data_IF_795212956483
#
_entry.id   IF_795212956483
#
_cell.length_a   1.000
_cell.length_b   1.000
_cell.length_c   1.000
_cell.angle_alpha   90.00
_cell.angle_beta   90.00
_cell.angle_gamma   90.00
#
_symmetry.space_group_name_H-M   'P 1'
#
loop_
_entity.id
_entity.type
_entity.pdbx_description
1 polymer ?
#
# COMPACT_ATOMS: atom_id res chain seq x y z
N UNK A 1 4.30 -16.22 9.20
CA UNK A 1 3.62 -16.94 7.90
C UNK A 1 3.45 -16.51 6.90
N UNK A 2 2.79 -14.63 6.67
CA UNK A 2 2.20 -13.93 5.92
C UNK A 2 3.64 -13.80 5.03
N UNK A 3 4.82 -13.20 5.62
CA UNK A 3 5.94 -13.06 5.02
C UNK A 3 6.90 -13.89 4.07
N UNK A 4 5.97 -15.24 3.95
CA UNK A 4 6.60 -16.21 3.12
C UNK A 4 5.63 -16.33 2.23
N UNK A 5 4.55 -15.42 1.71
CA UNK A 5 3.61 -16.02 0.79
C UNK A 5 4.16 -14.87 -0.27
N UNK A 6 4.10 -15.65 -1.41
CA UNK A 6 4.12 -14.96 -3.02
C UNK A 6 3.51 -13.71 -2.69
N UNK A 7 3.88 -12.20 -3.62
CA UNK A 7 3.56 -10.89 -3.26
C UNK A 7 2.42 -10.74 -4.44
N UNK A 8 2.01 -11.41 -4.91
CA UNK A 8 0.94 -11.59 -5.88
C UNK A 8 -0.15 -12.37 -4.61
N UNK A 9 -0.11 -13.43 -4.36
CA UNK A 9 -0.99 -14.04 -3.35
C UNK A 9 -1.52 -12.88 -2.34
N UNK A 10 -0.69 -12.51 -1.87
CA UNK A 10 -0.72 -11.40 -0.78
C UNK A 10 -1.68 -9.99 -1.61
N UNK A 11 -1.59 -9.64 -2.60
CA UNK A 11 -1.77 -8.79 -3.41
C UNK A 11 -3.63 -9.20 -4.07
N UNK A 12 -3.90 -10.24 -3.89
CA UNK A 12 -5.19 -10.84 -4.30
C UNK A 12 -6.07 -10.72 -3.19
N UNK A 13 -4.93 -12.03 -2.05
CA UNK A 13 -5.87 -11.34 -0.55
C UNK A 13 -6.36 -10.25 -0.19
N UNK A 14 -5.60 -9.34 -0.10
CA UNK A 14 -5.47 -7.73 0.31
C UNK A 14 -7.29 -7.52 -0.30
N UNK A 15 -7.44 -7.02 -1.92
CA UNK A 15 -8.05 -6.51 -2.52
C UNK A 15 -9.71 -7.25 -2.44
N UNK A 16 -9.00 -8.97 -2.44
CA UNK A 16 -10.43 -9.87 -2.04
C UNK A 16 -11.30 -9.72 -0.66
N UNK A 17 -10.29 -9.49 0.52
CA UNK A 17 -10.35 -9.12 1.91
C UNK A 17 -10.59 -8.11 2.36
N UNK A 18 -10.63 -6.78 0.99
CA UNK A 18 -11.35 -5.55 1.24
C UNK A 18 -12.98 -5.25 0.50
N UNK A 19 -12.80 -6.22 -0.05
CA UNK A 19 -14.09 -5.71 -1.44
C UNK A 19 -15.12 -4.17 -1.08
N UNK A 20 -15.43 -5.36 0.41
CA UNK A 20 -16.68 -4.13 0.98
C UNK A 20 -16.13 -3.57 1.88
N UNK A 21 -14.76 -2.68 1.99
CA UNK A 21 -14.62 -1.36 3.04
C UNK A 21 -14.45 -0.35 2.34
N UNK A 22 -15.05 0.45 2.86
CA UNK A 22 -14.98 1.75 2.54
C UNK A 22 -13.09 2.47 2.17
N UNK A 23 -12.99 3.35 1.76
CA UNK A 23 -11.77 3.79 1.11
C UNK A 23 -10.84 4.18 2.55
N UNK A 24 -11.41 4.50 3.34
CA UNK A 24 -10.81 4.43 4.77
C UNK A 24 -9.87 3.45 5.54
N UNK A 25 -11.49 2.84 5.51
CA UNK A 25 -11.17 0.79 6.39
C UNK A 25 -9.96 0.37 5.39
N UNK A 26 -9.63 0.18 4.14
CA UNK A 26 -8.94 0.02 3.20
C UNK A 26 -7.69 0.40 3.16
N UNK A 27 -7.69 1.80 3.56
CA UNK A 27 -6.25 2.32 3.84
C UNK A 27 -5.77 2.17 5.51
N UNK A 28 -6.58 1.57 6.16
CA UNK A 28 -6.23 1.30 8.16
C UNK A 28 -5.48 -0.13 7.53
N UNK A 29 -6.77 -0.89 7.37
CA UNK A 29 -6.33 -2.38 6.93
C UNK A 29 -5.24 -2.42 6.15
N UNK A 30 -5.11 -2.06 4.95
CA UNK A 30 -3.50 -2.34 4.09
C UNK A 30 -2.20 -2.02 5.09
N UNK A 31 -2.36 -0.38 5.49
CA UNK A 31 -1.36 -0.11 6.33
C UNK A 31 -0.88 -0.99 7.39
N UNK A 32 -1.69 -1.41 8.03
CA UNK A 32 -1.83 -2.57 8.91
C UNK A 32 -1.13 -3.77 8.67
N UNK A 33 -1.66 -4.16 7.38
CA UNK A 33 -1.02 -5.93 7.15
C UNK A 33 0.48 -5.47 6.45
N UNK A 34 0.71 -4.45 5.39
CA UNK A 34 1.83 -3.71 5.06
C UNK A 34 2.83 -3.67 5.39
N UNK A 35 2.58 -2.97 6.67
CA UNK A 35 3.37 -2.06 7.36
C UNK A 35 4.94 -2.85 8.02
N UNK A 36 4.63 -4.41 8.23
CA UNK A 36 5.62 -5.54 8.79
C UNK A 36 6.45 -6.10 7.80
N UNK A 37 6.18 -5.79 6.39
CA UNK A 37 6.28 -6.43 5.60
C UNK A 37 8.17 -5.08 4.90
N UNK A 38 9.36 -5.86 4.87
CA UNK A 38 10.75 -5.34 4.43
C UNK A 38 10.62 -4.46 3.43
N UNK A 39 11.14 -3.76 2.73
CA UNK A 39 11.16 -2.88 1.81
C UNK A 39 11.24 -3.47 0.42
N UNK A 40 11.57 -4.60 0.36
CA UNK A 40 11.75 -5.28 -1.39
C UNK A 40 10.68 -5.70 -1.18
N UNK A 41 10.07 -6.19 -0.44
CA UNK A 41 8.97 -7.14 -0.61
C UNK A 41 7.61 -6.56 -0.48
N UNK A 42 7.48 -5.06 0.19
CA UNK A 42 7.04 -4.65 0.21
C UNK A 42 6.03 -3.84 -1.37
N UNK A 43 7.57 -3.37 -1.67
CA UNK A 43 7.32 -2.84 -3.22
C UNK A 43 6.95 -3.89 -4.27
N UNK A 44 6.75 -5.26 -3.69
CA UNK A 44 6.80 -6.15 -5.22
C UNK A 44 4.97 -6.33 -4.79
N UNK A 45 4.63 -6.13 -3.57
CA UNK A 45 3.24 -6.23 -2.96
C UNK A 45 2.19 -4.95 -3.45
N UNK A 46 3.08 -3.73 -3.24
CA UNK A 46 2.47 -2.50 -4.06
C UNK A 46 2.71 -2.43 -5.41
N UNK A 47 3.20 -2.72 -5.74
CA UNK A 47 3.28 -2.96 -7.80
C UNK A 47 1.88 -3.70 -8.09
N UNK A 48 1.63 -4.92 -7.41
CA UNK A 48 0.62 -5.97 -7.73
C UNK A 48 -0.82 -5.37 -7.40
N UNK A 49 -0.59 -4.43 -6.08
CA UNK A 49 -2.08 -3.54 -5.67
C UNK A 49 -2.61 -2.34 -6.79
N UNK A 50 -1.80 -1.68 -6.91
CA UNK A 50 -1.75 0.07 -7.11
C UNK A 50 -2.51 -0.52 -8.63
N UNK A 51 -2.75 -1.35 -9.36
CA UNK A 51 -3.72 -0.96 -10.96
C UNK A 51 -4.88 -1.53 -10.28
N UNK A 52 -5.21 -2.31 -8.77
CA UNK A 52 -6.46 -2.75 -9.09
C UNK A 52 -7.36 -1.73 -8.18
N UNK A 53 -6.15 -0.74 -7.15
CA UNK A 53 -7.23 0.18 -6.07
C UNK A 53 -7.60 1.34 -7.22
N UNK A 54 -9.11 1.64 -6.66
CA UNK A 54 -9.41 2.43 -6.88
C UNK A 54 -8.67 4.33 -6.46
N UNK A 55 -8.69 5.37 -7.12
CA UNK A 55 -8.22 6.27 -7.35
C UNK A 55 -7.88 7.15 -5.90
N UNK A 56 -9.00 7.27 -5.19
CA UNK A 56 -9.84 7.55 -4.31
C UNK A 56 -8.60 6.94 -3.15
N UNK A 57 -8.56 5.64 -2.77
CA UNK A 57 -7.98 4.74 -2.23
C UNK A 57 -5.92 4.89 -2.33
N UNK A 58 -6.17 4.94 -3.32
CA UNK A 58 -4.69 5.28 -3.75
C UNK A 58 -4.45 6.52 -3.35
N UNK A 59 -4.91 7.74 -3.09
CA UNK A 59 -4.67 9.37 -2.98
C UNK A 59 -4.29 9.14 -1.10
N UNK A 60 -5.33 8.19 -0.89
CA UNK A 60 -5.19 8.11 0.47
C UNK A 60 -3.98 7.62 1.03
N UNK A 61 -4.09 6.34 0.53
CA UNK A 61 -2.61 5.19 1.20
C UNK A 61 -1.24 6.28 0.72
N UNK A 62 -1.01 6.73 -0.53
CA UNK A 62 -0.09 8.04 -0.59
C UNK A 62 0.20 8.54 0.89
N UNK A 63 -1.04 9.35 1.16
CA UNK A 63 -0.98 9.97 1.95
C UNK A 63 -0.65 9.69 3.71
N UNK A 64 -1.20 8.49 3.92
CA UNK A 64 -0.75 8.07 5.03
C UNK A 64 0.34 7.36 5.14
N UNK A 65 0.85 6.50 4.36
CA UNK A 65 2.55 6.54 4.22
C UNK A 65 3.49 7.77 4.51
N UNK A 66 2.81 8.58 3.46
CA UNK A 66 3.65 9.94 3.76
C UNK A 66 3.70 10.75 4.82
N UNK A 67 2.41 10.35 5.88
CA UNK A 67 2.45 11.34 7.28
C UNK A 67 3.12 10.41 8.10
N UNK A 68 2.91 8.83 8.07
CA UNK A 68 3.73 8.50 8.77
C UNK A 68 5.51 8.02 8.58
N UNK A 69 6.17 9.10 7.39
CA UNK A 69 7.22 10.01 7.20
C UNK A 69 7.64 10.82 7.59
N UNK A 70 7.78 11.26 8.30
CA UNK A 70 8.11 12.57 8.95
C UNK A 70 9.04 13.51 8.65
N UNK A 71 9.52 13.15 7.30
CA UNK A 71 10.23 14.06 6.47
C UNK A 71 9.93 13.79 4.90
N UNK A 72 10.16 15.16 4.37
CA UNK A 72 9.70 15.62 3.25
C UNK A 72 8.01 15.89 2.84
N UNK A 73 7.78 16.78 2.64
CA UNK A 73 6.87 17.98 1.95
C UNK A 73 7.85 18.01 0.86
N UNK A 74 7.43 17.15 -0.65
CA UNK A 74 8.05 17.09 -1.55
C UNK A 74 8.34 15.78 -2.71
N UNK A 75 7.29 15.20 -3.11
CA UNK A 75 7.11 14.71 -4.58
C UNK A 75 5.38 14.15 -4.73
N UNK A 76 5.21 14.96 -5.31
CA UNK A 76 3.78 15.18 -5.92
C UNK A 76 3.61 13.89 -6.84
N UNK A 77 3.59 12.49 -6.89
CA UNK A 77 3.90 11.75 -7.41
C UNK A 77 3.06 10.98 -7.37
N UNK A 78 1.79 10.69 -8.37
CA UNK A 78 0.70 9.69 -7.47
C UNK A 78 1.20 7.96 -7.47
N UNK A 79 1.90 7.81 -7.49
CA UNK A 79 2.14 6.31 -7.17
C UNK A 79 2.75 6.25 -5.86
N UNK A 80 2.31 4.77 -5.28
CA UNK A 80 2.62 4.58 -3.91
C UNK A 80 3.83 3.97 -3.38
N UNK A 81 4.09 3.38 -4.11
CA UNK A 81 5.85 3.28 -4.78
C UNK A 81 6.98 4.75 -3.96
N UNK A 82 6.07 5.84 -4.65
CA UNK A 82 7.33 6.93 -4.45
C UNK A 82 6.61 7.53 -3.11
N UNK A 83 5.89 7.26 -2.48
CA UNK A 83 4.93 7.56 -1.44
C UNK A 83 6.06 6.98 -0.36
N UNK A 84 6.76 5.75 -0.16
CA UNK A 84 7.11 5.04 0.65
C UNK A 84 8.79 5.26 0.48
N UNK A 85 8.81 5.94 -0.88
CA UNK A 85 10.85 6.14 -1.04
C UNK A 85 11.06 4.59 -1.39
N UNK A 86 10.40 3.72 -2.38
CA UNK A 86 10.82 2.92 -2.38
C UNK A 86 11.41 2.53 -3.99
N UNK A 87 11.11 3.44 -4.31
CA UNK A 87 12.10 3.72 -5.67
C UNK A 87 13.46 4.42 -5.20
#
# INVERSE_FOLDING_TARGET
MIYTWNSLFIAEFLTATSERYSPDEKCNYYHAVLGPFDRNKLSEILLQIEPKLDEETKEKLVNKFNKNSNKNKGSRTGSILDAMNLM
#
